data_IF_986874962420
#
_entry.id   IF_986874962420
#
_cell.length_a   1.000
_cell.length_b   1.000
_cell.length_c   1.000
_cell.angle_alpha   90.00
_cell.angle_beta   90.00
_cell.angle_gamma   90.00
#
_symmetry.space_group_name_H-M   'P 1'
#
loop_
_entity.id
_entity.type
_entity.pdbx_description
1 polymer ?
#
# COMPACT_ATOMS: atom_id res chain seq x y z
N UNK A 1 -65.49 -9.07 -6.74
CA UNK A 1 -64.91 -10.13 -5.34
C UNK A 1 -63.49 -9.29 -5.01
N UNK A 2 -63.28 -9.17 -4.33
CA UNK A 2 -62.10 -8.10 -3.02
C UNK A 2 -61.98 -9.26 -3.11
N UNK A 3 -60.12 -9.33 -2.55
CA UNK A 3 -59.55 -10.32 -1.53
C UNK A 3 -58.37 -10.13 -2.07
N UNK A 4 -57.89 -8.97 -0.92
CA UNK A 4 -56.71 -8.53 0.04
C UNK A 4 -55.57 -9.38 -0.35
N UNK A 5 -53.93 -8.74 -0.80
CA UNK A 5 -52.78 -9.00 -0.72
C UNK A 5 -52.84 -8.46 0.96
N UNK A 6 -52.26 -9.75 1.37
CA UNK A 6 -52.26 -9.94 2.99
C UNK A 6 -50.87 -8.99 2.60
N UNK A 7 -50.64 -7.66 3.03
CA UNK A 7 -49.45 -6.76 3.46
C UNK A 7 -49.31 -6.86 4.59
N UNK A 8 -48.42 -8.08 5.54
CA UNK A 8 -47.89 -7.78 6.44
C UNK A 8 -47.35 -6.93 6.88
N UNK A 9 -47.66 -5.75 7.64
CA UNK A 9 -47.40 -4.67 8.37
C UNK A 9 -46.80 -4.80 9.25
N UNK A 10 -45.22 -5.20 9.78
CA UNK A 10 -44.35 -4.97 10.88
C UNK A 10 -43.98 -3.54 10.85
N UNK A 11 -44.36 -2.34 11.50
CA UNK A 11 -43.72 -1.12 12.07
C UNK A 11 -42.48 -1.20 12.65
N UNK A 12 -41.70 -1.53 11.75
CA UNK A 12 -40.18 -1.34 12.83
C UNK A 12 -38.79 -1.21 11.35
N UNK A 13 -38.92 0.14 10.82
CA UNK A 13 -38.14 0.85 10.20
C UNK A 13 -36.63 0.11 10.19
N UNK A 14 -36.09 -0.99 10.75
CA UNK A 14 -34.66 -1.09 10.28
C UNK A 14 -34.22 -2.87 9.86
N UNK A 15 -34.63 -2.40 8.32
CA UNK A 15 -33.59 -3.26 7.40
C UNK A 15 -32.62 -2.49 6.24
N UNK A 16 -31.51 -2.63 6.09
CA UNK A 16 -30.44 -3.62 6.58
C UNK A 16 -29.61 -2.56 6.04
N UNK A 17 -28.93 -1.50 6.61
CA UNK A 17 -27.47 -1.21 6.25
C UNK A 17 -25.89 -2.06 6.51
N UNK A 18 -26.69 -3.50 6.77
CA UNK A 18 -25.20 -4.38 7.58
C UNK A 18 -24.66 -4.56 6.21
N UNK A 19 -25.45 -5.07 5.30
CA UNK A 19 -24.72 -5.91 4.20
C UNK A 19 -23.53 -4.65 3.36
N UNK A 20 -24.16 -3.17 3.41
CA UNK A 20 -23.19 -2.56 2.59
C UNK A 20 -21.98 -2.22 3.05
N UNK A 21 -22.06 -1.96 4.88
CA UNK A 21 -21.17 -1.75 5.87
C UNK A 21 -20.01 -2.82 5.66
N UNK A 22 -20.26 -4.05 6.02
CA UNK A 22 -19.05 -5.22 5.73
C UNK A 22 -19.05 -5.00 4.54
N UNK A 23 -19.71 -4.94 3.24
CA UNK A 23 -18.66 -4.78 1.91
C UNK A 23 -17.63 -3.67 1.61
N UNK A 24 -18.11 -2.58 2.44
CA UNK A 24 -17.23 -1.78 2.43
C UNK A 24 -15.91 -2.09 3.01
N UNK A 25 -16.01 -2.15 4.37
CA UNK A 25 -15.12 -2.47 5.17
C UNK A 25 -14.21 -3.58 4.83
N UNK A 26 -14.44 -4.96 3.82
CA UNK A 26 -14.00 -5.67 3.80
C UNK A 26 -13.05 -4.96 2.27
N UNK A 27 -13.87 -4.14 1.06
CA UNK A 27 -13.33 -4.01 0.47
C UNK A 27 -12.18 -2.76 0.67
N UNK A 28 -12.08 -2.46 1.69
CA UNK A 28 -10.94 -1.04 1.85
C UNK A 28 -9.96 -1.87 3.09
N UNK A 29 -10.32 -2.91 3.78
CA UNK A 29 -8.97 -4.12 4.32
C UNK A 29 -8.52 -4.35 2.73
N UNK A 30 -9.24 -5.04 1.82
CA UNK A 30 -8.38 -5.64 0.50
C UNK A 30 -7.46 -4.60 0.00
N UNK A 31 -8.13 -2.98 -0.04
CA UNK A 31 -6.88 -1.80 -0.35
C UNK A 31 -5.93 -1.79 0.55
N UNK A 32 -6.22 -1.86 1.52
CA UNK A 32 -4.80 -1.76 2.66
C UNK A 32 -3.90 -2.83 2.36
N UNK A 33 -4.16 -4.53 2.26
CA UNK A 33 -3.08 -5.60 1.93
C UNK A 33 -3.01 -5.00 0.92
N UNK A 34 -3.51 -5.19 -0.19
CA UNK A 34 -3.03 -4.74 -1.51
C UNK A 34 -1.41 -3.70 -1.74
N UNK A 35 -2.11 -2.70 -0.77
CA UNK A 35 -1.18 -1.58 -0.99
C UNK A 35 -0.18 -2.19 0.23
N UNK A 36 0.35 -3.14 0.97
CA UNK A 36 1.09 -3.47 1.48
C UNK A 36 2.00 -4.13 0.97
N UNK A 37 1.40 -5.02 0.26
CA UNK A 37 2.09 -6.04 -0.76
C UNK A 37 3.17 -5.27 -1.50
N UNK A 38 2.00 -4.32 -2.10
CA UNK A 38 2.75 -3.89 -3.26
C UNK A 38 3.65 -3.04 -2.65
N UNK A 39 3.98 -2.39 -1.65
CA UNK A 39 5.38 -1.95 -1.11
C UNK A 39 6.37 -2.57 -0.56
N UNK A 40 5.71 -4.11 -0.34
CA UNK A 40 6.51 -4.71 -0.01
C UNK A 40 7.74 -5.54 -1.37
N UNK A 41 6.75 -5.32 -2.16
CA UNK A 41 7.83 -5.85 -3.91
C UNK A 41 8.77 -4.60 -4.28
N UNK A 42 7.68 -3.81 -4.31
CA UNK A 42 8.81 -2.49 -4.09
C UNK A 42 9.98 -1.98 -3.80
N UNK A 43 9.67 -2.35 -2.71
CA UNK A 43 11.29 -2.23 -1.53
C UNK A 43 12.31 -3.14 -1.68
N UNK A 44 11.74 -4.16 -2.22
CA UNK A 44 12.50 -5.29 -2.53
C UNK A 44 13.40 -5.27 -3.22
N UNK A 45 12.58 -4.85 -4.73
CA UNK A 45 13.13 -4.62 -5.77
C UNK A 45 14.30 -3.64 -5.71
N UNK A 46 13.99 -2.19 -5.04
CA UNK A 46 14.70 -1.30 -4.73
C UNK A 46 16.04 -1.29 -4.11
N UNK A 47 16.02 -2.63 -3.21
CA UNK A 47 16.97 -2.56 -2.43
C UNK A 47 17.83 -3.80 -3.27
N UNK A 48 17.47 -4.30 -4.52
CA UNK A 48 18.04 -5.34 -5.12
C UNK A 48 18.48 -4.79 -6.18
N UNK A 49 18.21 -3.70 -6.25
CA UNK A 49 18.89 -2.93 -7.89
C UNK A 49 19.81 -2.25 -6.94
N UNK A 50 19.81 -1.57 -5.85
CA UNK A 50 20.72 -0.70 -5.11
C UNK A 50 21.97 -2.11 -4.74
N UNK A 51 21.69 -2.67 -4.37
CA UNK A 51 22.90 -4.00 -3.88
C UNK A 51 23.79 -4.24 -5.22
N UNK A 52 22.94 -4.76 -6.31
CA UNK A 52 23.26 -5.09 -7.67
C UNK A 52 24.33 -4.15 -7.85
N UNK A 53 24.07 -2.42 -7.74
CA UNK A 53 24.43 -1.48 -8.03
C UNK A 53 25.92 -1.49 -7.28
N UNK A 54 25.72 -1.92 -5.87
CA UNK A 54 27.15 -2.11 -5.30
C UNK A 54 28.29 -2.60 -5.57
N UNK A 55 27.64 -4.27 -6.00
CA UNK A 55 28.64 -5.17 -6.48
C UNK A 55 29.02 -4.85 -8.24
N UNK A 56 28.49 -4.46 -8.88
CA UNK A 56 29.11 -3.96 -10.08
C UNK A 56 30.30 -2.62 -9.71
N UNK A 57 30.06 -1.86 -8.82
CA UNK A 57 30.86 -0.84 -8.42
C UNK A 57 32.18 -1.13 -8.08
N UNK A 58 31.80 -1.86 -6.97
CA UNK A 58 32.76 -3.00 -6.35
C UNK A 58 33.89 -3.53 -7.37
N UNK A 59 32.88 -4.18 -8.33
CA UNK A 59 34.18 -5.45 -9.46
C UNK A 59 34.54 -3.96 -10.07
N UNK A 60 34.24 -3.17 -10.40
CA UNK A 60 35.20 -1.98 -11.58
C UNK A 60 36.14 -0.90 -10.62
N UNK A 61 35.80 -1.47 -9.09
CA UNK A 61 36.88 -0.66 -8.36
C UNK A 61 37.02 0.62 -8.31
N UNK A 62 35.79 1.24 -8.53
CA UNK A 62 35.36 2.14 -7.97
C UNK A 62 35.31 3.07 -6.55
N UNK A 63 35.45 2.12 -6.03
CA UNK A 63 35.42 2.37 -4.52
C UNK A 63 37.18 2.45 -3.81
N UNK A 64 37.68 3.68 -3.93
CA UNK A 64 38.96 3.62 -3.71
C UNK A 64 39.02 3.70 -2.47
N UNK A 65 38.91 3.71 -1.41
CA UNK A 65 38.36 3.70 0.01
C UNK A 65 37.20 3.38 0.51
N UNK A 66 37.83 2.58 1.91
CA UNK A 66 36.48 2.19 2.78
C UNK A 66 35.62 3.55 3.11
N UNK A 67 35.78 4.19 3.35
CA UNK A 67 34.82 5.84 3.30
C UNK A 67 34.00 6.07 1.96
N UNK A 68 34.42 6.15 0.55
CA UNK A 68 33.59 5.84 -0.40
C UNK A 68 32.58 4.88 -0.47
N UNK A 69 33.00 3.67 0.17
CA UNK A 69 32.25 2.59 -0.04
C UNK A 69 31.06 2.70 1.35
N UNK A 70 31.32 3.64 2.28
CA UNK A 70 30.41 4.17 3.66
C UNK A 70 29.37 4.58 3.43
N UNK A 71 29.95 5.91 2.31
CA UNK A 71 29.14 7.38 1.47
C UNK A 71 28.16 6.50 0.56
N UNK A 72 28.72 5.66 0.32
CA UNK A 72 27.44 4.79 -0.70
C UNK A 72 26.65 4.26 -0.73
N UNK A 73 26.43 3.36 0.83
CA UNK A 73 26.00 2.82 1.61
C UNK A 73 24.61 3.62 2.37
N UNK A 74 25.73 4.46 3.08
CA UNK A 74 24.56 5.91 3.94
C UNK A 74 23.70 6.49 2.87
N UNK A 75 24.31 6.48 1.45
CA UNK A 75 23.43 7.61 0.12
C UNK A 75 21.79 6.18 0.20
N UNK A 76 22.62 5.21 0.24
CA UNK A 76 21.15 4.53 -0.70
C UNK A 76 20.20 4.08 0.80
N UNK A 77 20.75 3.93 2.10
CA UNK A 77 19.84 4.03 3.27
C UNK A 77 19.31 5.35 3.28
N UNK A 78 19.79 6.44 2.88
CA UNK A 78 18.65 7.65 2.67
C UNK A 78 17.30 7.46 1.95
N UNK A 79 18.35 7.10 0.87
CA UNK A 79 16.77 6.39 -0.17
C UNK A 79 15.81 5.82 -0.11
N UNK A 80 16.23 4.94 0.98
CA UNK A 80 15.05 3.81 1.12
C UNK A 80 14.34 4.27 2.25
N UNK A 81 14.80 5.23 3.10
CA UNK A 81 14.38 6.05 4.50
C UNK A 81 13.21 6.84 3.54
N UNK A 82 13.35 7.70 2.57
CA UNK A 82 12.74 8.53 2.20
C UNK A 82 11.29 8.36 1.31
N UNK A 83 11.93 6.36 0.78
CA UNK A 83 10.53 6.21 0.07
C UNK A 83 9.77 5.70 1.27
N UNK A 84 10.10 4.66 2.07
CA UNK A 84 9.09 4.41 3.57
C UNK A 84 8.62 4.94 4.37
N UNK A 85 8.65 6.79 3.84
CA UNK A 85 8.50 7.86 5.02
C UNK A 85 7.28 8.08 3.89
N UNK A 86 7.50 8.05 2.71
CA UNK A 86 6.39 8.78 1.57
C UNK A 86 5.44 7.65 1.61
N UNK A 87 5.61 6.11 1.88
CA UNK A 87 5.02 5.22 1.87
C UNK A 87 3.93 5.29 3.47
N UNK A 88 4.56 5.32 3.93
CA UNK A 88 3.79 5.48 5.58
C UNK A 88 2.94 6.63 5.41
N UNK A 89 3.34 7.57 4.92
CA UNK A 89 2.11 9.00 4.37
C UNK A 89 1.24 8.50 3.51
N UNK A 90 1.52 7.89 2.49
CA UNK A 90 0.22 6.86 1.66
C UNK A 90 -0.96 6.09 2.32
N UNK A 91 -0.44 5.65 3.65
CA UNK A 91 -1.01 4.45 3.71
C UNK A 91 -1.78 5.30 5.51
N UNK A 92 -1.64 6.22 5.88
CA UNK A 92 -2.10 6.91 6.89
C UNK A 92 -3.24 7.90 6.21
N UNK A 93 -2.94 8.44 5.08
CA UNK A 93 -4.24 9.30 3.92
C UNK A 93 -5.39 7.73 3.50
N UNK A 94 -5.15 6.48 3.41
CA UNK A 94 -5.95 5.54 2.78
C UNK A 94 -6.47 5.08 4.20
N UNK A 95 -5.89 4.76 5.30
CA UNK A 95 -6.81 4.59 6.65
C UNK A 95 -7.58 5.61 6.93
N UNK A 96 -7.16 7.00 6.89
CA UNK A 96 -8.16 8.20 6.82
C UNK A 96 -9.10 8.45 5.65
N UNK A 97 -9.21 7.36 4.98
CA UNK A 97 -10.63 7.22 4.16
C UNK A 97 -10.37 8.22 2.27
N UNK A 98 -9.12 8.69 2.37
CA UNK A 98 -8.88 9.53 1.18
C UNK A 98 -8.70 8.73 0.07
N UNK A 99 -9.92 8.52 -1.15
CA UNK A 99 -9.68 7.34 -1.58
C UNK A 99 -8.66 6.93 -2.82
N UNK A 100 -8.12 5.95 -2.54
CA UNK A 100 -6.98 5.13 -3.55
C UNK A 100 -7.40 4.78 -5.09
N UNK A 101 -6.40 5.63 -5.65
CA UNK A 101 -6.89 5.08 -7.05
C UNK A 101 -5.41 3.75 -7.27
N UNK A 102 -5.43 2.78 -7.43
CA UNK A 102 -4.61 1.75 -7.56
C UNK A 102 -3.53 1.82 -9.34
N UNK A 103 -4.20 3.06 -9.72
CA UNK A 103 -3.50 3.19 -11.41
C UNK A 103 -2.12 4.08 -10.56
N UNK A 104 -2.19 4.16 -9.88
CA UNK A 104 -0.87 5.50 -9.45
C UNK A 104 0.52 4.76 -9.37
N UNK A 105 0.37 3.42 -8.59
CA UNK A 105 1.39 2.45 -8.52
C UNK A 105 1.82 1.56 -9.98
N UNK A 106 1.52 1.95 -11.09
CA UNK A 106 2.06 0.99 -12.13
C UNK A 106 3.54 1.68 -12.33
N UNK A 107 4.01 0.48 -11.74
CA UNK A 107 5.43 0.17 -12.34
C UNK A 107 5.39 -0.08 -13.50
#
# INVERSE_FOLDING_TARGET
MSSSACRKHRPDGVYETRGYSDLSIHGHLAAILAAQEAWREASRELREQHSAGFVRKRAAGEFKTVQEKVKYLNRCQALLAEKEAEWVRLQVSLVAGAGFEPAAFRL
#
